data_IF_202529674720
#
_entry.id   IF_202529674720
#
_cell.length_a   1.000
_cell.length_b   1.000
_cell.length_c   1.000
_cell.angle_alpha   90.00
_cell.angle_beta   90.00
_cell.angle_gamma   90.00
#
_symmetry.space_group_name_H-M   'P 1'
#
loop_
_entity.id
_entity.type
_entity.pdbx_description
1 polymer ?
#
# COMPACT_ATOMS: atom_id res chain seq x y z
N UNK A 1 12.09 64.27 23.48
CA UNK A 1 12.40 63.30 23.06
C UNK A 1 11.64 62.14 23.77
N UNK A 2 10.48 61.19 22.77
CA UNK A 2 9.82 60.21 23.09
C UNK A 2 9.05 60.32 22.06
N UNK A 3 10.08 59.30 21.03
CA UNK A 3 9.14 59.34 19.91
C UNK A 3 8.96 57.08 20.08
N UNK A 4 7.42 57.09 20.55
CA UNK A 4 6.62 56.10 20.66
C UNK A 4 6.26 55.68 18.92
N UNK A 5 7.71 54.88 18.63
CA UNK A 5 7.32 54.29 17.44
C UNK A 5 6.29 53.09 17.50
N UNK A 6 5.36 52.91 16.76
CA UNK A 6 4.04 51.73 16.93
C UNK A 6 4.75 50.28 16.54
N UNK A 7 5.53 49.84 17.99
CA UNK A 7 5.35 47.88 17.83
C UNK A 7 4.15 47.44 17.21
N UNK A 8 3.78 47.76 15.99
CA UNK A 8 2.58 46.65 15.06
C UNK A 8 3.75 45.25 15.58
N UNK A 9 3.62 44.53 16.37
CA UNK A 9 3.36 43.03 16.16
C UNK A 9 2.09 42.38 16.21
N UNK A 10 1.92 42.30 14.93
CA UNK A 10 1.54 41.82 14.05
C UNK A 10 2.30 40.08 14.46
N UNK A 11 1.83 39.95 16.06
CA UNK A 11 1.73 37.98 15.90
C UNK A 11 1.22 37.44 14.48
N UNK A 12 2.53 37.41 13.40
CA UNK A 12 1.78 35.68 12.50
C UNK A 12 2.13 35.03 13.35
N UNK A 13 0.78 34.17 13.86
CA UNK A 13 1.22 32.97 14.28
C UNK A 13 1.56 32.09 13.09
N UNK A 14 2.40 31.35 13.30
CA UNK A 14 3.41 30.69 12.18
C UNK A 14 2.26 29.87 11.21
N UNK A 15 2.10 29.86 9.75
CA UNK A 15 1.08 29.46 8.88
C UNK A 15 1.35 27.72 9.32
N UNK A 16 0.20 27.20 10.12
CA UNK A 16 -0.27 26.05 10.87
C UNK A 16 0.48 25.19 9.53
N UNK A 17 1.06 23.97 8.98
CA UNK A 17 1.38 23.49 7.73
C UNK A 17 -0.12 22.64 7.15
N UNK A 18 -1.00 22.68 8.13
CA UNK A 18 -2.23 22.16 7.56
C UNK A 18 -3.38 23.39 6.63
N UNK A 19 -2.99 24.33 6.87
CA UNK A 19 -3.77 25.38 6.18
C UNK A 19 -2.77 25.93 4.87
N UNK A 20 -1.67 25.55 4.40
CA UNK A 20 -1.29 26.20 3.54
C UNK A 20 -2.00 25.23 2.17
N UNK A 21 -2.49 26.66 1.39
CA UNK A 21 -2.92 25.51 0.07
C UNK A 21 -1.98 24.92 -0.86
N UNK A 22 -2.07 24.46 -1.71
CA UNK A 22 -1.32 23.77 -2.50
C UNK A 22 -0.96 24.71 -3.38
N UNK A 23 0.72 24.50 -3.49
CA UNK A 23 1.46 25.61 -3.87
C UNK A 23 1.14 25.24 -5.50
N UNK A 24 1.68 26.07 -6.06
CA UNK A 24 1.91 25.47 -8.02
C UNK A 24 2.42 24.59 -8.20
N UNK A 25 4.01 24.54 -7.41
CA UNK A 25 4.95 23.95 -7.38
C UNK A 25 4.38 22.25 -6.73
N UNK A 26 3.29 22.26 -6.10
CA UNK A 26 3.19 20.73 -5.42
C UNK A 26 1.85 20.44 -6.51
N UNK A 27 1.38 21.12 -6.85
CA UNK A 27 0.54 21.38 -8.40
C UNK A 27 1.34 20.25 -9.44
N UNK A 28 2.26 20.75 -10.26
CA UNK A 28 3.18 20.00 -11.11
C UNK A 28 3.88 18.90 -10.59
N UNK A 29 4.42 19.15 -9.38
CA UNK A 29 5.24 18.03 -8.91
C UNK A 29 4.39 16.46 -8.84
N UNK A 30 2.78 16.83 -8.62
CA UNK A 30 1.68 15.87 -8.78
C UNK A 30 1.50 15.07 -9.99
N UNK A 31 0.82 16.09 -10.94
CA UNK A 31 0.74 15.96 -12.18
C UNK A 31 1.79 15.57 -13.23
N UNK A 32 3.39 15.43 -12.88
CA UNK A 32 4.37 14.97 -13.82
C UNK A 32 4.30 13.45 -13.10
N UNK A 33 4.47 13.81 -11.86
CA UNK A 33 4.87 12.05 -11.20
C UNK A 33 3.19 11.26 -11.26
N UNK A 34 2.40 11.74 -11.40
CA UNK A 34 0.96 11.63 -11.81
C UNK A 34 0.61 10.66 -13.43
N UNK A 35 1.51 11.04 -14.51
CA UNK A 35 1.70 11.11 -15.72
C UNK A 35 2.76 9.97 -16.01
N UNK A 36 4.17 9.95 -15.14
CA UNK A 36 5.14 9.15 -15.21
C UNK A 36 4.97 7.54 -14.69
N UNK A 37 3.57 7.65 -14.44
CA UNK A 37 3.45 5.99 -13.71
C UNK A 37 3.76 4.94 -14.62
N UNK A 38 3.99 3.93 -14.22
CA UNK A 38 4.62 2.60 -15.26
C UNK A 38 3.07 2.19 -16.05
N UNK A 39 2.55 2.08 -17.03
CA UNK A 39 1.41 1.58 -17.23
C UNK A 39 0.96 0.10 -17.64
N UNK A 40 2.31 -0.71 -17.94
CA UNK A 40 2.05 -1.61 -18.24
C UNK A 40 2.69 -2.79 -16.67
N UNK A 41 2.88 -2.27 -15.04
CA UNK A 41 2.28 -2.59 -13.82
C UNK A 41 0.61 -3.06 -13.60
N UNK A 42 0.20 -2.25 -14.36
CA UNK A 42 -1.14 -2.19 -13.66
C UNK A 42 -1.72 -2.82 -14.64
N UNK A 43 -1.22 -3.05 -15.81
CA UNK A 43 -2.21 -4.70 -16.68
C UNK A 43 -2.04 -5.86 -15.86
N UNK A 44 -0.24 -6.29 -15.67
CA UNK A 44 0.01 -7.39 -15.17
C UNK A 44 -0.33 -7.68 -13.63
N UNK A 45 -0.69 -6.70 -12.95
CA UNK A 45 -1.34 -7.00 -11.01
C UNK A 45 -2.72 -7.01 -11.82
N UNK A 46 -3.12 -6.60 -12.76
CA UNK A 46 -4.71 -6.42 -12.97
C UNK A 46 -5.23 -8.18 -12.80
N UNK A 47 -4.34 -8.99 -14.58
CA UNK A 47 -4.24 -10.11 -14.96
C UNK A 47 -3.74 -10.88 -13.51
N UNK A 48 -2.92 -10.76 -12.90
CA UNK A 48 -2.21 -11.56 -11.60
C UNK A 48 -4.05 -11.56 -10.56
N UNK A 49 -4.51 -10.49 -10.52
CA UNK A 49 -5.63 -10.49 -9.17
C UNK A 49 -6.50 -11.42 -9.68
N UNK A 50 -7.02 -11.71 -11.36
CA UNK A 50 -7.93 -12.64 -11.37
C UNK A 50 -7.28 -13.98 -11.36
N UNK A 51 -5.70 -14.33 -11.53
CA UNK A 51 -5.34 -15.55 -11.92
C UNK A 51 -4.83 -16.11 -10.21
N UNK A 52 -4.86 -15.20 -9.68
CA UNK A 52 -4.16 -15.70 -8.22
C UNK A 52 -5.45 -16.43 -7.39
N UNK A 53 -6.65 -16.05 -7.30
CA UNK A 53 -7.40 -16.57 -6.16
C UNK A 53 -8.38 -18.27 -6.83
N UNK A 54 -8.07 -18.89 -7.86
CA UNK A 54 -7.98 -19.81 -8.42
C UNK A 54 -7.04 -20.87 -8.18
N UNK A 55 -5.40 -20.43 -8.26
CA UNK A 55 -4.08 -20.40 -8.00
C UNK A 55 -4.13 -21.01 -6.40
N UNK A 56 -4.54 -19.76 -5.72
CA UNK A 56 -4.35 -19.84 -4.31
C UNK A 56 -5.48 -21.29 -3.37
N UNK A 57 -6.65 -20.85 -4.75
CA UNK A 57 -7.36 -22.37 -3.95
C UNK A 57 -6.92 -23.64 -4.25
N UNK A 58 -6.20 -23.91 -5.51
CA UNK A 58 -5.99 -24.84 -6.24
C UNK A 58 -5.02 -25.38 -4.81
N UNK A 59 -3.64 -24.53 -4.69
CA UNK A 59 -3.09 -25.14 -3.98
C UNK A 59 -2.96 -25.11 -2.50
N UNK A 60 -4.14 -24.18 -2.42
CA UNK A 60 -4.55 -24.97 -0.68
C UNK A 60 -5.23 -26.01 -0.40
N UNK A 61 -6.34 -26.37 -1.13
CA UNK A 61 -6.48 -28.22 -1.20
C UNK A 61 -5.37 -29.27 -1.43
N UNK A 62 -4.33 -28.76 -2.56
CA UNK A 62 -3.34 -29.75 -2.34
C UNK A 62 -2.41 -29.95 -1.44
N UNK A 63 -2.45 -28.81 -0.22
CA UNK A 63 -1.98 -28.50 1.08
C UNK A 63 -2.28 -29.99 1.96
N UNK A 64 -1.46 -30.74 2.62
CA UNK A 64 -1.74 -31.47 3.32
C UNK A 64 -2.48 -31.33 5.08
N UNK A 65 -3.75 -31.83 5.55
CA UNK A 65 -4.69 -31.26 6.23
C UNK A 65 -3.91 -30.50 7.50
N UNK A 66 -4.52 -29.91 8.24
CA UNK A 66 -4.45 -29.12 9.83
C UNK A 66 -2.81 -27.79 9.30
N UNK A 67 -1.83 -27.78 9.75
CA UNK A 67 -1.13 -26.45 9.80
C UNK A 67 -0.47 -26.27 8.44
N UNK A 68 -0.18 -27.27 7.15
CA UNK A 68 0.26 -27.03 6.12
C UNK A 68 -0.93 -26.09 5.77
N UNK A 69 -2.09 -26.53 5.30
CA UNK A 69 -3.11 -26.12 4.80
C UNK A 69 -3.30 -24.76 5.10
N UNK A 70 -3.46 -24.41 6.48
CA UNK A 70 -3.69 -22.75 7.00
C UNK A 70 -2.54 -22.43 6.69
N UNK A 71 -1.54 -22.32 6.85
CA UNK A 71 0.08 -21.89 6.15
C UNK A 71 -0.29 -21.44 4.55
N UNK A 72 -0.30 -22.24 3.78
CA UNK A 72 -0.58 -22.16 2.52
C UNK A 72 -2.24 -21.64 2.08
N UNK A 73 -2.96 -21.02 3.03
CA UNK A 73 -4.01 -20.22 2.98
C UNK A 73 -3.41 -18.85 3.23
N UNK A 74 -2.67 -18.60 4.08
CA UNK A 74 -2.20 -16.98 4.52
C UNK A 74 -1.55 -17.03 3.33
N UNK A 75 -0.28 -17.05 2.45
CA UNK A 75 0.11 -17.06 1.53
C UNK A 75 -0.60 -16.94 0.56
N UNK A 76 -2.03 -17.77 0.22
CA UNK A 76 -2.81 -17.34 -0.99
C UNK A 76 -3.78 -16.39 -0.78
N UNK A 77 -3.96 -15.79 0.80
CA UNK A 77 -4.74 -14.73 1.04
C UNK A 77 -4.05 -13.48 0.64
N UNK A 78 -2.71 -13.91 1.36
CA UNK A 78 -1.58 -12.24 0.86
C UNK A 78 -1.15 -12.72 -0.62
N UNK A 79 -1.41 -13.08 -1.59
CA UNK A 79 -0.97 -12.93 -2.77
C UNK A 79 -2.14 -12.14 -3.34
N UNK A 80 -3.34 -12.97 -3.02
CA UNK A 80 -4.68 -12.23 -3.52
C UNK A 80 -4.80 -11.02 -3.17
N UNK A 81 -4.54 -10.92 -2.25
CA UNK A 81 -4.78 -9.35 -1.43
C UNK A 81 -3.59 -8.42 -2.06
N UNK A 82 -2.71 -8.86 -2.06
CA UNK A 82 -1.39 -7.84 -2.89
C UNK A 82 -0.99 -7.26 -4.14
N UNK A 83 -2.01 -8.92 -5.42
CA UNK A 83 -2.69 -8.08 -6.43
C UNK A 83 -3.58 -7.50 -6.63
N UNK A 84 -4.67 -7.41 -5.67
CA UNK A 84 -5.74 -6.69 -5.82
C UNK A 84 -5.41 -5.41 -5.61
N UNK A 85 -4.76 -4.89 -4.39
CA UNK A 85 -4.38 -3.92 -3.81
C UNK A 85 -3.97 -3.02 -5.14
N UNK A 86 -2.62 -3.79 -5.88
CA UNK A 86 -2.31 -3.30 -6.75
C UNK A 86 -2.87 -3.02 -7.98
N UNK A 87 -3.80 -3.76 -8.58
CA UNK A 87 -4.28 -3.86 -9.47
C UNK A 87 -5.67 -2.53 -9.37
N UNK A 88 -5.91 -2.17 -8.22
CA UNK A 88 -7.25 -1.04 -7.57
C UNK A 88 -6.49 -0.19 -8.05
N UNK A 89 -5.19 0.03 -7.28
CA UNK A 89 -4.25 0.98 -7.46
C UNK A 89 -4.13 1.93 -8.93
N UNK A 90 -3.70 0.70 -9.85
CA UNK A 90 -3.26 1.25 -10.63
C UNK A 90 -4.22 1.45 -12.06
N UNK A 91 -5.83 0.75 -11.62
CA UNK A 91 -7.03 0.93 -12.40
C UNK A 91 -7.64 1.89 -12.01
N UNK A 92 -8.44 1.89 -10.87
CA UNK A 92 -9.54 2.31 -10.32
C UNK A 92 -9.16 4.00 -9.54
N UNK A 93 -8.19 4.31 -9.39
CA UNK A 93 -7.94 5.82 -8.88
C UNK A 93 -7.72 6.70 -9.80
N UNK A 94 -8.86 7.68 -9.55
CA UNK A 94 -9.59 8.51 -9.48
C UNK A 94 -9.08 9.86 -9.38
N UNK A 95 -8.97 9.88 -8.11
CA UNK A 95 -8.31 11.17 -7.81
C UNK A 95 -7.14 11.67 -5.94
N UNK A 96 -6.61 12.63 -6.02
CA UNK A 96 -5.53 12.59 -4.83
C UNK A 96 -5.47 12.39 -4.12
N UNK A 97 -6.71 12.05 -3.21
CA UNK A 97 -6.85 11.82 -1.72
C UNK A 97 -7.08 10.11 -1.79
N UNK A 98 -7.95 9.70 -2.83
CA UNK A 98 -6.83 7.78 -3.40
C UNK A 98 -6.23 7.39 -3.33
N UNK A 99 -5.03 8.24 -4.08
CA UNK A 99 -4.23 8.10 -4.60
C UNK A 99 -3.28 7.58 -3.64
N UNK A 100 -3.51 8.95 -2.88
CA UNK A 100 -2.09 8.66 -1.44
C UNK A 100 -2.81 7.41 -0.49
N UNK A 101 -4.21 6.90 -0.20
CA UNK A 101 -4.56 6.01 0.44
C UNK A 101 -4.01 4.91 -0.15
N UNK A 102 -4.58 4.60 -1.36
CA UNK A 102 -4.29 3.80 -2.04
C UNK A 102 -2.97 3.26 -2.49
N UNK A 103 -2.03 4.35 -2.65
CA UNK A 103 -0.62 4.37 -2.47
C UNK A 103 0.28 2.93 -1.55
N UNK A 104 -0.61 4.15 -0.03
CA UNK A 104 -0.17 3.45 1.43
C UNK A 104 -0.59 1.97 1.45
N UNK A 105 -1.56 1.79 0.92
CA UNK A 105 -2.01 0.08 0.52
C UNK A 105 -1.37 -0.61 0.03
N UNK A 106 -1.29 -0.26 -1.22
CA UNK A 106 -0.09 -0.54 -2.34
C UNK A 106 1.24 -0.84 -1.83
N UNK A 107 1.56 -0.34 -1.23
CA UNK A 107 3.46 -0.16 -0.88
C UNK A 107 2.95 -1.49 0.99
N UNK A 108 2.07 -1.08 1.37
CA UNK A 108 1.83 -1.93 3.19
C UNK A 108 2.04 -3.30 2.61
N UNK A 109 1.00 -3.62 0.78
CA UNK A 109 0.74 -4.85 1.05
C UNK A 109 1.95 -5.88 0.76
N UNK A 110 3.36 -5.41 0.27
CA UNK A 110 4.57 -5.95 0.18
C UNK A 110 5.13 -6.78 1.65
N UNK A 111 4.88 -5.51 2.12
CA UNK A 111 5.37 -6.39 3.92
C UNK A 111 4.38 -7.42 4.41
N UNK A 112 3.19 -7.05 3.71
CA UNK A 112 1.85 -8.63 4.16
C UNK A 112 2.46 -9.74 3.21
N UNK A 113 3.38 -9.41 2.31
CA UNK A 113 3.48 -10.67 1.04
C UNK A 113 4.61 -11.22 1.74
N UNK A 114 5.73 -10.48 2.06
CA UNK A 114 6.94 -10.90 2.43
C UNK A 114 6.55 -12.10 3.89
N UNK A 115 5.48 -11.53 4.89
CA UNK A 115 5.05 -12.55 6.14
C UNK A 115 4.42 -13.29 5.76
N UNK A 116 3.80 -13.54 4.72
CA UNK A 116 2.52 -14.66 4.12
C UNK A 116 3.47 -15.50 3.66
N UNK A 117 4.72 -15.32 2.99
CA UNK A 117 5.52 -16.06 2.07
C UNK A 117 6.74 -17.00 2.95
N UNK A 118 7.09 -16.53 4.50
CA UNK A 118 7.66 -17.25 5.56
C UNK A 118 6.92 -17.40 6.26
N UNK A 119 5.27 -17.44 6.28
CA UNK A 119 4.38 -18.40 7.15
C UNK A 119 4.88 -19.96 6.47
N UNK A 120 4.08 -20.74 5.60
CA UNK A 120 4.54 -22.10 5.12
C UNK A 120 6.10 -22.30 5.46
N UNK A 121 6.92 -21.79 5.19
CA UNK A 121 8.06 -22.18 5.32
C UNK A 121 8.61 -22.17 6.70
N UNK A 122 8.36 -21.20 7.20
CA UNK A 122 8.29 -21.22 8.75
C UNK A 122 7.90 -22.84 9.91
N UNK A 123 6.41 -22.78 9.20
CA UNK A 123 5.53 -24.12 9.51
C UNK A 123 6.22 -25.61 8.74
N UNK A 124 6.57 -25.39 7.39
CA UNK A 124 7.80 -26.98 7.20
C UNK A 124 9.00 -27.10 7.85
N UNK A 125 9.49 -26.48 8.04
CA UNK A 125 11.05 -26.34 8.79
C UNK A 125 11.27 -26.16 10.10
N UNK A 126 10.15 -25.89 11.31
CA UNK A 126 10.17 -25.49 12.42
C UNK A 126 9.34 -26.60 12.95
N UNK A 127 10.58 -27.58 13.79
CA UNK A 127 9.94 -27.99 14.99
C UNK A 127 8.58 -27.87 15.73
N UNK A 128 7.49 -28.96 15.35
CA UNK A 128 6.11 -28.59 16.25
C UNK A 128 6.59 -28.62 17.44
N UNK A 129 5.91 -27.66 18.20
CA UNK A 129 6.05 -26.91 19.46
C UNK A 129 6.19 -28.41 20.41
N UNK A 130 6.73 -28.70 21.47
CA UNK A 130 6.54 -30.24 22.72
C UNK A 130 5.72 -29.58 23.33
N UNK A 131 4.67 -29.40 23.22
CA UNK A 131 3.79 -28.97 24.32
C UNK A 131 3.30 -30.01 25.62
#
# INVERSE_FOLDING_TARGET
MDEMLPTSTQEDSPPTFASRPFSALDELIWRVSWDARPKYRGKLHAISALLAPPAAVAMTLNAKPGRDRVAAGIYGLGICAMFSASGAYHRLTKSRKMASVMRRIDHSMIYVMIAGTWTPIAVATLPPKHA
#
